data_IF_806170953024
#
_entry.id   IF_806170953024
#
_cell.length_a   1.000
_cell.length_b   1.000
_cell.length_c   1.000
_cell.angle_alpha   90.00
_cell.angle_beta   90.00
_cell.angle_gamma   90.00
#
_symmetry.space_group_name_H-M   'P 1'
#
loop_
_entity.id
_entity.type
_entity.pdbx_description
1 polymer ?
#
# COMPACT_ATOMS: atom_id res chain seq x y z
N UNK A 1 9.56 -40.92 -27.83
CA UNK A 1 8.27 -40.45 -27.27
C UNK A 1 7.74 -40.08 -25.93
N UNK A 2 9.07 -41.00 -25.10
CA UNK A 2 8.53 -40.91 -23.41
C UNK A 2 8.96 -40.01 -22.97
N UNK A 3 10.33 -39.08 -23.88
CA UNK A 3 11.02 -37.86 -22.71
C UNK A 3 10.25 -36.81 -22.71
N UNK A 4 9.34 -36.32 -23.95
CA UNK A 4 8.66 -35.13 -23.55
C UNK A 4 7.43 -35.72 -22.95
N UNK A 5 7.17 -36.87 -22.42
CA UNK A 5 5.91 -36.99 -21.90
C UNK A 5 6.53 -36.80 -20.33
N UNK A 6 7.91 -37.46 -20.11
CA UNK A 6 8.52 -37.61 -18.94
C UNK A 6 9.03 -35.84 -18.08
N UNK A 7 8.95 -34.99 -19.66
CA UNK A 7 9.80 -33.75 -19.21
C UNK A 7 8.67 -32.85 -18.83
N UNK A 8 7.62 -33.11 -19.51
CA UNK A 8 6.26 -32.39 -19.55
C UNK A 8 5.40 -32.74 -17.93
N UNK A 9 5.58 -33.96 -17.29
CA UNK A 9 4.79 -34.20 -16.03
C UNK A 9 5.75 -33.67 -15.43
N UNK A 10 7.57 -33.72 -15.48
CA UNK A 10 8.28 -32.92 -14.42
C UNK A 10 7.72 -31.55 -14.13
N UNK A 11 7.90 -30.97 -15.56
CA UNK A 11 7.54 -29.45 -15.79
C UNK A 11 5.81 -29.33 -14.43
N UNK A 12 5.21 -30.15 -14.63
CA UNK A 12 3.78 -30.45 -14.04
C UNK A 12 3.47 -30.53 -13.11
N UNK A 13 5.02 -31.29 -12.11
CA UNK A 13 5.36 -31.75 -10.69
C UNK A 13 5.96 -30.73 -10.36
N UNK A 14 6.52 -29.89 -10.63
CA UNK A 14 7.20 -28.69 -10.07
C UNK A 14 6.85 -27.49 -10.67
N UNK A 15 5.91 -27.21 -9.14
CA UNK A 15 4.67 -25.99 -9.28
C UNK A 15 5.38 -24.91 -9.55
N UNK A 16 5.10 -23.84 -10.65
CA UNK A 16 5.41 -22.24 -10.41
C UNK A 16 4.89 -21.81 -9.60
N UNK A 17 5.54 -22.30 -8.45
CA UNK A 17 5.74 -21.96 -6.98
C UNK A 17 6.58 -20.53 -7.10
N UNK A 18 6.41 -19.72 -6.91
CA UNK A 18 6.49 -18.59 -6.98
C UNK A 18 7.95 -18.97 -5.27
N UNK A 19 8.77 -18.51 -5.15
CA UNK A 19 9.67 -18.82 -4.10
C UNK A 19 8.76 -18.89 -2.59
N UNK A 20 8.56 -19.52 -1.77
CA UNK A 20 8.28 -18.69 -0.22
C UNK A 20 8.68 -17.41 0.21
N UNK A 21 10.32 -17.61 -0.47
CA UNK A 21 10.96 -16.30 0.11
C UNK A 21 10.66 -15.16 -0.84
N UNK A 22 10.62 -15.27 -2.15
CA UNK A 22 10.08 -14.41 -2.72
C UNK A 22 8.62 -13.79 -2.78
N UNK A 23 7.59 -14.58 -2.53
CA UNK A 23 6.32 -14.02 -1.63
C UNK A 23 6.70 -13.15 -0.66
N UNK A 24 7.58 -13.72 0.21
CA UNK A 24 7.59 -12.71 1.09
C UNK A 24 8.46 -11.71 1.33
N UNK A 25 8.94 -11.17 0.20
CA UNK A 25 10.01 -10.20 -0.38
C UNK A 25 9.26 -9.12 -0.37
N UNK A 26 8.06 -9.81 -1.73
CA UNK A 26 6.96 -8.98 -2.59
C UNK A 26 6.27 -8.30 -1.52
N UNK A 27 5.48 -9.02 -0.27
CA UNK A 27 4.89 -8.72 0.17
C UNK A 27 5.54 -7.52 1.02
N UNK A 28 6.75 -7.73 1.43
CA UNK A 28 7.40 -6.55 2.16
C UNK A 28 7.64 -5.33 1.88
N UNK A 29 8.09 -5.57 0.80
CA UNK A 29 7.99 -4.51 -0.18
C UNK A 29 7.24 -3.85 -0.74
N UNK A 30 5.72 -4.46 -0.68
CA UNK A 30 4.77 -3.54 -0.87
C UNK A 30 4.09 -3.22 0.45
N UNK A 31 4.27 -3.77 1.75
CA UNK A 31 4.50 -2.92 3.00
C UNK A 31 4.73 -1.36 3.06
N UNK A 32 6.28 -1.45 2.68
CA UNK A 32 7.25 -0.60 2.31
C UNK A 32 6.52 0.49 2.01
N UNK A 33 6.17 0.48 0.38
CA UNK A 33 5.14 1.45 -0.10
C UNK A 33 4.39 2.11 0.64
N UNK A 34 3.77 1.42 1.15
CA UNK A 34 2.44 1.77 1.99
C UNK A 34 2.72 2.92 3.41
N UNK A 35 3.90 1.91 3.62
CA UNK A 35 4.92 3.31 5.04
C UNK A 35 5.25 4.74 4.11
N UNK A 36 5.89 4.28 2.98
CA UNK A 36 6.30 5.76 2.46
C UNK A 36 4.80 6.78 2.23
N UNK A 37 3.97 6.06 1.30
CA UNK A 37 2.79 6.79 1.00
C UNK A 37 2.05 7.40 2.26
N UNK A 38 2.18 6.53 3.52
CA UNK A 38 1.47 7.10 4.93
C UNK A 38 2.61 8.51 5.69
N UNK A 39 3.91 8.17 5.55
CA UNK A 39 4.93 9.38 5.77
C UNK A 39 4.81 9.85 4.49
N UNK A 40 4.47 10.07 3.64
CA UNK A 40 4.11 11.53 2.61
C UNK A 40 2.77 12.03 3.32
N UNK A 41 1.80 11.11 3.62
CA UNK A 41 0.83 12.33 3.52
C UNK A 41 0.86 12.84 5.20
N UNK A 42 1.94 12.32 6.03
CA UNK A 42 1.84 12.66 7.71
C UNK A 42 3.23 14.13 6.98
N UNK A 43 3.73 14.05 6.55
CA UNK A 43 4.59 15.47 5.93
C UNK A 43 3.99 16.60 5.27
N UNK A 44 2.25 16.55 5.10
CA UNK A 44 1.80 17.40 4.56
C UNK A 44 1.52 17.32 2.94
N UNK A 45 2.13 16.42 2.50
CA UNK A 45 2.42 16.16 1.21
C UNK A 45 1.21 15.70 0.05
N UNK A 46 -0.02 15.87 1.10
CA UNK A 46 -1.42 16.32 0.06
C UNK A 46 -1.47 17.77 -0.09
N UNK A 47 -1.27 18.60 0.43
CA UNK A 47 -1.32 19.68 0.53
C UNK A 47 -0.06 20.17 -0.48
N UNK A 48 0.99 19.32 -0.50
CA UNK A 48 2.43 20.08 -1.22
C UNK A 48 1.80 19.52 -2.72
N UNK A 49 1.20 18.47 -3.05
CA UNK A 49 1.05 17.97 -4.02
C UNK A 49 0.09 18.77 -4.91
N UNK A 50 -1.34 18.92 -4.06
CA UNK A 50 -2.25 20.25 -5.02
C UNK A 50 -1.45 21.09 -5.09
N UNK A 51 -0.38 22.09 -4.66
CA UNK A 51 0.21 23.04 -5.12
C UNK A 51 1.35 23.06 -6.36
N UNK A 52 1.71 21.63 -6.16
CA UNK A 52 2.43 21.39 -7.51
C UNK A 52 1.76 21.40 -8.56
N UNK A 53 0.48 20.33 -8.36
CA UNK A 53 -0.68 20.76 -9.46
C UNK A 53 -0.66 21.82 -9.74
N UNK A 54 -1.65 22.96 -9.45
CA UNK A 54 -2.07 23.91 -9.43
C UNK A 54 -0.60 25.03 -10.07
N UNK A 55 0.45 24.94 -9.54
CA UNK A 55 1.90 25.13 -10.65
C UNK A 55 1.97 24.67 -12.14
N UNK A 56 1.54 23.42 -12.20
CA UNK A 56 1.91 22.28 -13.46
C UNK A 56 0.62 23.42 -14.40
N UNK A 57 -0.55 23.32 -14.06
CA UNK A 57 -1.47 24.42 -14.75
C UNK A 57 -1.15 25.35 -15.00
N UNK A 58 -0.62 26.09 -13.40
CA UNK A 58 -0.43 27.95 -14.01
C UNK A 58 0.99 28.09 -15.11
N UNK A 59 1.49 26.85 -15.56
CA UNK A 59 3.00 26.48 -16.08
C UNK A 59 2.55 26.47 -17.51
N UNK A 60 0.88 25.54 -17.85
CA UNK A 60 0.78 25.28 -18.94
C UNK A 60 0.93 23.16 -18.98
N UNK A 61 1.57 22.93 -18.09
CA UNK A 61 2.04 21.39 -18.23
C UNK A 61 0.95 20.82 -17.94
N UNK A 62 0.32 20.76 -18.88
CA UNK A 62 -0.92 19.54 -18.42
C UNK A 62 -0.82 18.15 -18.02
N UNK A 63 0.26 17.43 -18.67
CA UNK A 63 0.37 16.39 -18.65
C UNK A 63 1.25 16.13 -17.23
N UNK A 64 1.82 17.04 -16.59
CA UNK A 64 1.89 16.67 -15.01
C UNK A 64 1.12 17.02 -13.97
N UNK A 65 -0.14 17.77 -14.64
CA UNK A 65 -1.23 18.50 -13.34
C UNK A 65 -2.19 17.06 -14.05
N UNK A 66 -2.14 16.36 -14.94
CA UNK A 66 -3.28 15.28 -15.22
C UNK A 66 -2.49 13.88 -14.14
N UNK A 67 -0.93 13.79 -14.18
CA UNK A 67 -0.66 12.77 -13.38
C UNK A 67 -0.62 12.84 -11.91
N UNK A 68 -0.72 14.78 -11.70
CA UNK A 68 -0.40 14.89 -9.98
C UNK A 68 -2.50 14.22 -9.65
N UNK A 69 -3.26 14.79 -10.37
CA UNK A 69 -4.31 14.88 -10.34
C UNK A 69 -4.77 13.02 -10.25
N UNK A 70 -4.00 11.94 -10.61
CA UNK A 70 -4.44 10.75 -10.72
C UNK A 70 -3.56 10.33 -9.58
N UNK A 71 -2.47 10.54 -9.53
CA UNK A 71 -1.82 10.31 -7.95
C UNK A 71 -3.00 10.50 -6.59
N UNK A 72 -3.73 11.90 -7.12
CA UNK A 72 -4.13 12.45 -5.59
C UNK A 72 -5.26 11.85 -5.50
N UNK A 73 -6.10 11.33 -6.58
CA UNK A 73 -7.22 10.45 -5.76
C UNK A 73 -7.02 9.49 -5.13
N UNK A 74 -6.24 8.41 -5.35
CA UNK A 74 -6.23 6.96 -4.34
C UNK A 74 -5.55 7.76 -2.57
N UNK A 75 -4.41 8.30 -3.25
CA UNK A 75 -3.92 8.93 -1.83
C UNK A 75 -4.90 9.56 -0.94
N UNK A 76 -5.79 10.55 -1.05
CA UNK A 76 -6.89 10.98 -0.57
C UNK A 76 -7.74 9.92 -0.12
N UNK A 77 -8.18 9.15 -0.99
CA UNK A 77 -8.90 8.40 -0.64
C UNK A 77 -8.62 7.13 0.24
N UNK A 78 -7.12 6.70 0.27
CA UNK A 78 -6.63 6.28 1.71
C UNK A 78 -6.46 7.01 3.28
N UNK A 79 -6.43 8.39 3.18
CA UNK A 79 -6.55 9.13 4.23
C UNK A 79 -8.04 9.26 4.91
N UNK A 80 -8.91 8.95 3.89
CA UNK A 80 -10.57 9.45 4.34
C UNK A 80 -10.31 7.58 4.93
N UNK A 81 -10.26 6.94 4.36
CA UNK A 81 -10.36 5.64 4.93
C UNK A 81 -9.89 5.20 6.16
N UNK A 82 -8.77 5.83 6.20
CA UNK A 82 -7.98 5.51 7.83
C UNK A 82 -8.83 6.55 8.40
N UNK A 83 -9.34 7.81 8.30
CA UNK A 83 -9.62 8.81 9.04
C UNK A 83 -11.34 8.01 9.01
N UNK A 84 -11.93 7.53 8.67
CA UNK A 84 -13.58 7.04 8.80
C UNK A 84 -13.35 5.82 9.87
N UNK A 85 -12.42 4.92 9.64
CA UNK A 85 -11.55 3.92 10.46
C UNK A 85 -11.09 4.06 12.01
N UNK A 86 -10.47 5.45 12.02
CA UNK A 86 -10.01 5.88 13.43
C UNK A 86 -10.90 6.74 14.08
N UNK A 87 -12.32 7.13 13.52
CA UNK A 87 -12.68 7.42 14.40
C UNK A 87 -13.38 7.25 15.97
N UNK A 88 -12.93 8.52 16.74
CA UNK A 88 -13.43 7.93 18.05
C UNK A 88 -14.83 8.07 18.44
N UNK A 89 -15.57 7.03 18.19
CA UNK A 89 -16.78 6.55 18.63
C UNK A 89 -16.68 5.13 18.00
N UNK A 90 -16.20 4.05 17.41
CA UNK A 90 -16.37 2.69 17.32
C UNK A 90 -14.92 2.03 17.69
N UNK A 91 -15.01 1.83 19.38
CA UNK A 91 -13.70 1.12 19.33
C UNK A 91 -12.98 -0.28 19.18
N UNK A 92 -11.90 -0.19 18.54
CA UNK A 92 -10.99 -1.07 19.27
C UNK A 92 -10.80 -1.39 20.32
N UNK A 93 -11.27 -1.06 21.54
CA UNK A 93 -10.98 -1.29 23.11
C UNK A 93 -9.87 -2.73 22.47
N UNK A 94 -8.19 -2.09 22.80
CA UNK A 94 -7.48 -3.61 23.33
C UNK A 94 -7.80 -3.45 24.44
N UNK A 95 -8.57 -3.80 25.64
CA UNK A 95 -8.28 -4.10 26.69
C UNK A 95 -7.13 -4.86 27.01
N UNK A 96 -6.60 -3.41 27.30
CA UNK A 96 -4.83 -3.70 28.04
C UNK A 96 -5.17 -4.51 29.40
N UNK A 97 -4.90 -5.84 29.77
CA UNK A 97 -4.48 -6.63 30.91
C UNK A 97 -3.47 -5.59 31.99
N UNK A 98 -4.40 -4.48 32.84
CA UNK A 98 -3.72 -3.98 33.85
C UNK A 98 -4.52 -4.11 34.87
N UNK A 99 -4.82 -5.40 35.88
CA UNK A 99 -4.40 -5.12 36.79
C UNK A 99 -4.23 -6.44 38.12
N UNK A 100 -2.97 -7.03 37.57
CA UNK A 100 -2.80 -7.79 39.01
C UNK A 100 -2.31 -6.79 40.46
N UNK A 101 -3.08 -6.80 41.13
CA UNK A 101 -2.63 -6.22 42.36
C UNK A 101 -4.43 -6.31 43.37
N UNK A 102 -3.70 -6.89 44.61
CA UNK A 102 -5.00 -7.38 45.75
C UNK A 102 -4.97 -8.81 45.95
N UNK A 103 -5.14 -9.54 46.57
CA UNK A 103 -4.30 -9.61 48.25
C UNK A 103 -4.05 -10.66 48.85
#
# INVERSE_FOLDING_TARGET
MSDDVRSALHALATPDATDPSDAVAEATAALDDVRDAAAFVDDDGLARLRRAIETAERRGDDALARRGRQALEPLARCRRAARDHFRPGHGTVLGGDTLRSGR
#
